data_IF_128124012451
#
_entry.id   IF_128124012451
#
_cell.length_a   1.000
_cell.length_b   1.000
_cell.length_c   1.000
_cell.angle_alpha   90.00
_cell.angle_beta   90.00
_cell.angle_gamma   90.00
#
_symmetry.space_group_name_H-M   'P 1'
#
loop_
_entity.id
_entity.type
_entity.pdbx_description
1 polymer ?
#
# COMPACT_ATOMS: atom_id res chain seq x y z
N UNK A 1 -9.45 -37.81 -8.86
CA UNK A 1 -10.38 -36.98 -9.78
C UNK A 1 -9.72 -35.19 -9.33
N UNK A 2 -8.94 -34.93 -9.88
CA UNK A 2 -8.22 -33.76 -9.62
C UNK A 2 -9.32 -32.58 -10.05
N UNK A 3 -9.33 -31.73 -9.42
CA UNK A 3 -10.69 -30.59 -9.90
C UNK A 3 -9.98 -30.07 -11.38
N UNK A 4 -10.72 -29.97 -12.32
CA UNK A 4 -10.13 -29.45 -13.28
C UNK A 4 -9.54 -27.74 -13.13
N UNK A 5 -8.54 -27.80 -13.72
CA UNK A 5 -7.51 -26.30 -13.29
C UNK A 5 -8.89 -25.15 -14.04
N UNK A 6 -9.50 -24.42 -12.78
CA UNK A 6 -10.13 -22.97 -13.18
C UNK A 6 -9.30 -22.27 -13.87
N UNK A 7 -9.68 -21.48 -15.22
CA UNK A 7 -9.23 -21.00 -15.74
C UNK A 7 -8.21 -19.86 -15.26
N UNK A 8 -6.84 -19.80 -14.89
CA UNK A 8 -6.35 -18.84 -14.21
C UNK A 8 -5.81 -17.47 -14.95
N UNK A 9 -6.95 -16.63 -14.13
CA UNK A 9 -7.39 -15.19 -15.28
C UNK A 9 -5.54 -14.57 -16.02
N UNK A 10 -5.69 -14.65 -17.02
CA UNK A 10 -4.25 -14.56 -17.79
C UNK A 10 -4.29 -13.12 -17.54
N UNK A 11 -4.79 -12.37 -16.57
CA UNK A 11 -4.76 -10.78 -16.58
C UNK A 11 -4.31 -10.98 -14.83
N UNK A 12 -3.44 -9.23 -15.41
CA UNK A 12 -2.81 -9.12 -13.49
C UNK A 12 -4.02 -7.99 -13.34
N UNK A 13 -3.60 -8.50 -11.96
CA UNK A 13 -4.93 -7.33 -11.03
C UNK A 13 -4.34 -6.67 -9.91
N UNK A 14 -5.14 -5.62 -9.33
CA UNK A 14 -4.31 -5.22 -8.07
C UNK A 14 -5.14 -4.85 -6.91
N UNK A 15 -4.95 -5.34 -5.84
CA UNK A 15 -5.74 -5.39 -4.73
C UNK A 15 -5.62 -4.88 -3.48
N UNK A 16 -6.40 -3.98 -2.99
CA UNK A 16 -6.38 -3.24 -1.60
C UNK A 16 -6.03 -4.06 -0.56
N UNK A 17 -5.18 -4.13 -0.23
CA UNK A 17 -5.06 -4.93 1.30
C UNK A 17 -5.65 -4.12 2.90
N UNK A 18 -5.53 -2.64 2.39
CA UNK A 18 -6.00 -1.75 3.66
C UNK A 18 -5.79 -0.59 2.92
N UNK A 19 -6.73 0.49 3.23
CA UNK A 19 -7.20 1.47 2.48
C UNK A 19 -7.35 3.19 3.85
N UNK A 20 -6.92 2.80 5.04
CA UNK A 20 -7.53 3.39 6.14
C UNK A 20 -5.88 4.11 6.09
N UNK A 21 -6.14 5.13 7.11
CA UNK A 21 -4.75 5.36 8.18
C UNK A 21 -4.10 4.69 9.07
N UNK A 22 -2.82 5.46 9.38
CA UNK A 22 -1.85 5.14 10.26
C UNK A 22 -2.60 4.08 11.65
N UNK A 23 -3.66 5.07 12.08
CA UNK A 23 -4.12 4.36 12.96
C UNK A 23 -4.94 2.82 12.94
N UNK A 24 -5.49 2.40 11.47
CA UNK A 24 -6.31 1.93 10.88
C UNK A 24 -8.19 1.88 11.80
N UNK A 25 -8.84 1.60 10.91
CA UNK A 25 -10.24 1.47 11.14
C UNK A 25 -10.91 0.25 11.44
N UNK A 26 -11.79 0.83 12.82
CA UNK A 26 -12.16 1.49 13.89
C UNK A 26 -11.12 1.94 14.31
N UNK A 27 -11.72 3.55 14.76
CA UNK A 27 -10.84 4.46 15.77
C UNK A 27 -11.02 3.62 17.37
N UNK A 28 -10.15 3.19 17.62
CA UNK A 28 -10.30 2.22 18.96
C UNK A 28 -10.96 3.02 20.02
N UNK A 29 -10.30 4.70 20.24
CA UNK A 29 -10.66 5.32 21.00
C UNK A 29 -12.23 5.90 20.55
N UNK A 30 -12.84 5.75 19.46
CA UNK A 30 -14.17 6.07 19.42
C UNK A 30 -15.08 5.06 20.13
N UNK A 31 -14.47 4.09 19.57
CA UNK A 31 -15.59 2.66 20.53
C UNK A 31 -15.14 2.69 22.38
N UNK A 32 -14.29 2.65 22.44
CA UNK A 32 -14.17 2.57 23.91
C UNK A 32 -14.77 4.19 25.13
N UNK A 33 -14.42 5.14 24.16
CA UNK A 33 -15.10 6.55 24.36
C UNK A 33 -16.16 6.62 23.81
N UNK A 34 -17.47 6.98 23.58
CA UNK A 34 -17.94 7.56 22.40
C UNK A 34 -18.42 8.73 22.82
N UNK A 35 -18.47 9.13 21.34
CA UNK A 35 -19.32 10.53 21.02
C UNK A 35 -20.43 10.40 21.54
N UNK A 36 -21.71 11.67 21.32
CA UNK A 36 -22.82 11.98 21.27
C UNK A 36 -23.49 12.54 20.39
N UNK A 37 -24.02 12.14 19.06
CA UNK A 37 -24.20 10.92 18.40
C UNK A 37 -22.76 9.62 18.49
N UNK A 38 -22.99 8.73 18.33
CA UNK A 38 -22.00 8.24 18.42
C UNK A 38 -20.80 7.95 16.91
N UNK A 39 -19.73 8.00 16.52
CA UNK A 39 -19.14 8.24 15.29
C UNK A 39 -19.72 6.90 14.45
N UNK A 40 -20.55 7.49 13.12
CA UNK A 40 -21.09 6.76 12.69
C UNK A 40 -19.95 5.37 11.64
N UNK A 41 -19.07 5.63 11.43
CA UNK A 41 -17.77 4.90 10.79
C UNK A 41 -17.34 3.93 12.01
N UNK A 42 -16.93 4.35 12.82
CA UNK A 42 -16.63 3.54 13.81
C UNK A 42 -17.49 2.27 14.23
N UNK A 43 -18.71 3.01 14.53
CA UNK A 43 -19.48 2.10 14.93
C UNK A 43 -20.13 1.46 13.96
N UNK A 44 -20.41 1.79 12.62
CA UNK A 44 -20.53 0.61 11.93
C UNK A 44 -19.29 -0.34 11.05
N UNK A 45 -18.20 0.50 11.37
CA UNK A 45 -16.96 -0.51 11.24
C UNK A 45 -16.75 -1.94 12.55
N UNK A 46 -17.85 -1.92 13.36
CA UNK A 46 -17.90 -2.94 13.68
C UNK A 46 -19.00 -3.95 13.77
N UNK A 47 -20.09 -3.54 13.37
CA UNK A 47 -21.27 -3.97 12.58
C UNK A 47 -21.52 -5.20 11.83
N UNK A 48 -20.57 -5.42 11.02
CA UNK A 48 -20.25 -6.29 10.38
C UNK A 48 -19.18 -7.58 10.29
N UNK A 49 -18.95 -8.41 9.94
CA UNK A 49 -17.49 -9.03 10.12
C UNK A 49 -16.86 -8.25 8.62
N UNK A 50 -15.27 -8.08 9.28
CA UNK A 50 -14.68 -7.01 8.94
C UNK A 50 -14.42 -7.04 7.54
N UNK A 51 -14.20 -8.53 6.40
CA UNK A 51 -14.40 -8.71 4.92
C UNK A 51 -15.62 -8.07 4.22
N UNK A 52 -16.48 -7.98 5.19
CA UNK A 52 -17.74 -7.35 4.30
C UNK A 52 -18.14 -6.01 4.72
N UNK A 53 -17.23 -5.60 5.51
CA UNK A 53 -17.20 -4.00 5.79
C UNK A 53 -16.43 -2.84 5.56
N UNK A 54 -16.94 -1.71 4.66
CA UNK A 54 -15.92 -1.32 3.48
C UNK A 54 -15.10 0.24 4.39
N UNK A 55 -16.23 -0.14 5.94
CA UNK A 55 -15.62 1.08 6.65
C UNK A 55 -14.80 0.45 7.68
N UNK A 56 -14.65 -1.08 7.90
CA UNK A 56 -13.70 -1.45 8.53
C UNK A 56 -12.27 -1.40 7.97
N UNK A 57 -11.07 -1.12 8.30
CA UNK A 57 -10.02 -0.33 7.13
C UNK A 57 -8.65 -0.51 7.80
N UNK A 58 -7.85 -1.54 7.17
CA UNK A 58 -6.54 -2.10 7.61
C UNK A 58 -5.50 -1.31 7.23
N UNK A 59 -4.31 -0.82 7.79
CA UNK A 59 -3.10 0.36 7.38
C UNK A 59 -3.22 0.00 5.60
N UNK A 60 -2.79 1.34 5.16
CA UNK A 60 -2.39 0.98 3.79
C UNK A 60 -1.61 0.00 3.26
N UNK A 61 -2.01 -0.64 2.37
CA UNK A 61 -1.04 -1.67 1.70
C UNK A 61 -1.63 -1.96 0.11
N UNK A 62 -0.64 -2.26 -0.60
CA UNK A 62 -1.02 -2.87 -2.15
C UNK A 62 -0.82 -4.17 -2.19
N UNK A 63 -1.88 -4.92 -3.09
CA UNK A 63 -0.92 -6.38 -3.69
C UNK A 63 -0.80 -6.12 -4.91
N UNK A 64 0.05 -6.78 -5.65
CA UNK A 64 -0.41 -6.64 -7.46
C UNK A 64 0.30 -8.13 -7.23
N UNK A 65 -1.06 -8.72 -8.25
CA UNK A 65 -0.86 -10.11 -8.71
C UNK A 65 -0.47 -9.78 -10.20
N UNK A 66 0.77 -9.74 -10.50
CA UNK A 66 1.13 -9.35 -11.95
C UNK A 66 1.52 -10.51 -12.67
N UNK A 67 0.78 -11.25 -13.74
CA UNK A 67 0.75 -11.97 -14.36
C UNK A 67 1.78 -12.04 -15.83
N UNK A 68 3.09 -12.48 -15.87
CA UNK A 68 3.89 -11.77 -17.06
C UNK A 68 3.72 -12.62 -17.98
N UNK A 69 3.84 -12.53 -19.05
CA UNK A 69 4.27 -12.75 -20.50
C UNK A 69 3.67 -14.15 -20.74
N UNK A 70 4.65 -15.15 -20.24
CA UNK A 70 3.85 -16.58 -20.11
C UNK A 70 3.14 -17.42 -19.13
N UNK A 71 2.43 -16.42 -18.39
CA UNK A 71 1.22 -16.86 -17.88
C UNK A 71 1.43 -16.84 -16.58
N UNK A 72 2.81 -16.64 -15.83
CA UNK A 72 3.38 -17.09 -14.29
C UNK A 72 2.89 -15.60 -13.59
N UNK A 73 2.17 -15.83 -12.70
CA UNK A 73 1.82 -14.56 -11.57
C UNK A 73 3.01 -14.87 -10.47
N UNK A 74 3.20 -13.38 -10.06
CA UNK A 74 4.14 -12.80 -9.27
C UNK A 74 3.18 -11.89 -8.16
N UNK A 75 3.65 -12.06 -7.11
CA UNK A 75 2.64 -11.53 -5.82
C UNK A 75 3.45 -10.46 -5.41
N UNK A 76 3.55 -9.08 -5.37
CA UNK A 76 4.17 -8.40 -5.00
C UNK A 76 3.00 -7.17 -4.26
N UNK A 77 3.77 -6.71 -2.66
CA UNK A 77 3.35 -5.93 -2.30
C UNK A 77 4.45 -4.56 -1.93
N UNK A 78 2.87 -3.65 -1.76
CA UNK A 78 3.48 -2.25 -1.44
C UNK A 78 3.59 -1.87 -0.06
N UNK A 79 4.42 -1.89 0.95
CA UNK A 79 4.11 -1.45 2.52
C UNK A 79 3.48 -2.57 3.09
N UNK A 80 4.21 -3.38 4.62
CA UNK A 80 3.75 -4.64 5.34
C UNK A 80 3.41 -3.96 6.72
N UNK A 81 2.45 -2.86 6.88
CA UNK A 81 2.32 -2.80 8.20
C UNK A 81 1.88 -3.46 9.48
N UNK A 82 1.62 -2.79 10.18
CA UNK A 82 0.95 -3.60 11.90
C UNK A 82 -0.53 -4.35 11.32
N UNK A 83 -1.14 -4.10 10.64
CA UNK A 83 -2.23 -4.90 10.40
C UNK A 83 -2.07 -6.32 9.08
N UNK A 84 -0.36 -6.37 8.71
CA UNK A 84 -0.68 -7.27 7.47
C UNK A 84 -0.70 -8.84 8.50
N UNK A 85 -0.38 -8.89 9.16
CA UNK A 85 -0.99 -10.23 9.20
C UNK A 85 -2.77 -10.28 9.10
N UNK A 86 -3.63 -9.58 9.54
CA UNK A 86 -5.18 -9.54 9.14
C UNK A 86 -5.16 -9.41 8.30
N UNK A 87 -4.36 -8.56 7.00
CA UNK A 87 -4.51 -8.28 5.54
C UNK A 87 -4.33 -9.81 4.87
N UNK A 88 -3.30 -10.47 5.33
CA UNK A 88 -3.16 -11.92 5.07
C UNK A 88 -4.74 -13.08 5.14
N UNK A 89 -4.72 -12.97 6.74
CA UNK A 89 -6.11 -14.10 6.88
C UNK A 89 -7.43 -13.34 6.33
N UNK A 90 -7.50 -12.20 5.54
CA UNK A 90 -8.53 -11.66 4.97
C UNK A 90 -8.56 -11.83 3.28
N UNK A 91 -7.54 -11.14 2.77
CA UNK A 91 -7.35 -11.42 1.25
C UNK A 91 -6.56 -12.56 0.54
N UNK A 92 -5.49 -12.81 1.43
CA UNK A 92 -4.92 -13.39 0.99
C UNK A 92 -5.73 -15.36 1.08
N UNK A 93 -6.34 -15.25 2.20
CA UNK A 93 -7.76 -16.67 2.05
C UNK A 93 -8.27 -15.97 1.17
N UNK A 94 -9.04 -15.16 0.71
CA UNK A 94 -10.00 -14.76 -0.36
C UNK A 94 -9.86 -14.86 -1.58
N UNK A 95 -8.54 -13.98 -2.32
CA UNK A 95 -8.21 -14.77 -3.63
C UNK A 95 -7.23 -15.85 -3.73
N UNK A 96 -6.94 -16.54 -2.60
CA UNK A 96 -6.21 -17.48 -2.68
C UNK A 96 -4.89 -17.48 -3.18
N UNK A 97 -4.30 -16.36 -2.80
CA UNK A 97 -2.81 -16.05 -2.97
C UNK A 97 -2.01 -16.83 -2.01
N UNK A 98 -1.06 -17.48 -2.50
CA UNK A 98 -0.26 -18.42 -2.15
C UNK A 98 1.36 -18.22 -1.42
N UNK A 99 1.88 -17.27 -1.88
CA UNK A 99 2.94 -16.75 -1.20
C UNK A 99 2.96 -15.41 -2.23
N UNK A 100 4.29 -14.72 -1.38
CA UNK A 100 5.06 -13.21 -1.87
C UNK A 100 6.37 -13.30 -2.35
N UNK A 101 6.03 -12.38 -3.34
CA UNK A 101 7.45 -13.11 -4.65
C UNK A 101 8.30 -11.25 -4.10
N UNK A 102 8.08 -10.52 -3.65
CA UNK A 102 8.72 -9.32 -3.64
C UNK A 102 7.65 -8.29 -2.48
N UNK A 103 8.61 -7.64 -1.93
CA UNK A 103 7.89 -6.14 -0.94
C UNK A 103 8.35 -4.83 -1.67
N UNK A 104 7.95 -3.84 -1.42
CA UNK A 104 8.51 -2.44 -1.44
C UNK A 104 7.94 -1.76 -0.14
N UNK A 105 8.76 -1.06 0.19
CA UNK A 105 8.29 -0.35 1.30
C UNK A 105 8.51 0.96 0.77
N UNK A 106 7.22 1.38 0.98
CA UNK A 106 7.27 3.61 1.01
C UNK A 106 8.12 4.37 1.09
N UNK A 107 7.98 3.73 3.23
CA UNK A 107 8.63 4.33 3.68
C UNK A 107 8.43 3.79 5.41
N UNK A 108 9.45 4.58 6.47
CA UNK A 108 9.83 3.62 7.24
C UNK A 108 8.96 3.56 8.95
N UNK A 109 7.75 4.54 8.55
CA UNK A 109 6.37 4.32 9.61
C UNK A 109 6.21 3.25 9.83
N UNK A 110 5.42 3.28 11.36
CA UNK A 110 4.92 1.94 11.52
C UNK A 110 3.68 1.05 11.19
N UNK A 111 2.56 2.06 10.27
CA UNK A 111 1.77 1.20 9.46
C UNK A 111 2.38 1.04 8.31
N UNK A 112 3.82 1.51 7.66
CA UNK A 112 4.13 0.87 6.34
C UNK A 112 5.34 -0.23 6.90
N UNK A 113 5.59 -0.49 7.85
CA UNK A 113 6.91 -1.69 8.43
C UNK A 113 6.73 -2.73 9.46
N UNK A 114 5.45 -2.37 10.10
CA UNK A 114 5.83 -3.46 11.37
C UNK A 114 5.21 -4.39 11.20
N UNK A 115 5.04 -4.96 9.88
CA UNK A 115 4.59 -6.01 10.02
C UNK A 115 5.63 -7.08 9.14
N UNK A 116 6.83 -6.38 9.38
CA UNK A 116 8.10 -6.95 8.95
C UNK A 116 8.32 -8.19 9.55
N UNK A 117 7.83 -8.66 10.44
CA UNK A 117 8.20 -9.51 11.70
C UNK A 117 7.26 -10.59 11.14
N UNK A 118 5.75 -10.64 10.46
CA UNK A 118 4.76 -11.15 9.87
C UNK A 118 4.97 -11.83 8.21
N UNK A 119 6.32 -11.63 7.88
CA UNK A 119 6.69 -11.85 6.56
C UNK A 119 6.87 -13.59 6.26
N UNK A 120 7.44 -13.92 7.28
CA UNK A 120 7.60 -15.16 7.23
C UNK A 120 6.45 -16.35 7.01
N UNK A 121 5.60 -15.80 7.48
CA UNK A 121 4.09 -15.89 7.09
C UNK A 121 3.49 -16.30 5.62
N UNK A 122 4.11 -15.47 4.45
CA UNK A 122 3.65 -15.43 3.29
C UNK A 122 5.09 -15.89 2.03
N UNK A 123 6.16 -16.44 2.56
CA UNK A 123 7.49 -16.73 1.85
C UNK A 123 6.64 -18.33 1.11
N UNK A 124 7.70 -18.62 0.32
CA UNK A 124 7.83 -19.80 -0.42
C UNK A 124 8.22 -20.62 -0.26
N UNK A 125 7.57 -21.64 0.30
CA UNK A 125 8.20 -23.25 0.76
C UNK A 125 9.12 -23.53 0.03
N UNK A 126 10.41 -24.10 -0.36
CA UNK A 126 10.89 -24.51 -0.97
C UNK A 126 10.68 -25.91 -1.14
N UNK A 127 11.22 -27.06 -1.88
CA UNK A 127 10.90 -28.44 -1.39
C UNK A 127 12.18 -28.99 -0.75
N UNK A 128 13.17 -28.10 -0.55
CA UNK A 128 14.34 -28.35 0.72
C UNK A 128 13.83 -27.66 1.62
N UNK A 129 14.35 -27.44 2.84
CA UNK A 129 14.14 -26.96 3.71
C UNK A 129 14.65 -25.23 3.63
N UNK A 130 14.83 -24.86 2.45
CA UNK A 130 15.58 -23.84 2.04
C UNK A 130 14.35 -22.68 1.42
N UNK A 131 13.94 -21.85 2.15
CA UNK A 131 13.24 -20.77 2.12
C UNK A 131 13.48 -19.43 1.24
N UNK A 132 13.45 -19.62 0.36
CA UNK A 132 13.12 -18.65 -0.91
C UNK A 132 13.05 -17.10 -0.02
N UNK A 133 14.23 -16.19 -0.17
CA UNK A 133 14.22 -15.18 0.32
C UNK A 133 13.63 -14.06 -0.08
N UNK A 134 13.08 -13.50 -0.22
CA UNK A 134 11.73 -12.24 -0.47
C UNK A 134 12.53 -10.98 -0.31
N UNK A 135 12.40 -10.69 -1.70
CA UNK A 135 13.93 -9.32 -1.59
C UNK A 135 12.44 -8.11 -1.52
N UNK A 136 13.17 -7.40 -0.34
CA UNK A 136 12.14 -6.41 0.12
C UNK A 136 12.77 -4.93 -0.80
N UNK A 137 12.26 -4.40 -1.10
CA UNK A 137 12.99 -2.81 -2.11
C UNK A 137 12.71 -1.28 -0.71
N UNK A 138 13.38 -1.05 -0.68
CA UNK A 138 13.32 0.18 0.20
C UNK A 138 14.80 1.20 -0.03
N UNK A 139 14.39 2.28 0.58
CA UNK A 139 15.45 3.54 0.57
C UNK A 139 16.58 3.34 1.54
N UNK A 140 17.68 4.10 1.24
CA UNK A 140 18.91 3.57 2.14
C UNK A 140 18.48 4.20 3.61
N UNK A 141 17.90 5.35 3.66
CA UNK A 141 16.87 6.09 5.03
C UNK A 141 16.01 4.83 5.51
N UNK A 142 15.33 4.38 4.84
CA UNK A 142 14.08 3.46 5.12
C UNK A 142 15.08 2.15 5.91
N UNK A 143 16.25 1.80 5.01
CA UNK A 143 16.86 0.42 5.94
C UNK A 143 17.76 0.90 6.87
N UNK A 144 17.92 2.02 7.05
CA UNK A 144 19.00 2.20 8.74
C UNK A 144 17.80 2.03 9.64
N UNK A 145 16.85 2.96 9.55
CA UNK A 145 15.56 2.93 10.28
C UNK A 145 15.02 1.19 10.70
N UNK A 146 14.59 0.55 9.64
CA UNK A 146 14.42 -0.85 10.12
C UNK A 146 15.86 -1.67 10.72
N UNK A 147 17.02 -1.58 10.01
CA UNK A 147 18.06 -1.72 11.06
C UNK A 147 18.30 -1.35 12.56
N UNK A 148 17.94 -0.35 12.91
CA UNK A 148 17.58 -0.23 13.78
C UNK A 148 16.40 -0.62 14.70
N UNK A 149 15.72 -1.01 14.52
CA UNK A 149 14.39 -0.98 15.02
C UNK A 149 13.83 -2.72 15.14
N UNK A 150 14.78 -3.58 14.28
CA UNK A 150 14.70 -4.86 14.27
C UNK A 150 16.02 -5.45 13.56
N UNK A 151 16.89 -5.26 14.52
CA UNK A 151 18.18 -6.01 14.04
C UNK A 151 18.51 -7.29 13.93
N UNK A 152 17.87 -7.99 14.53
CA UNK A 152 17.25 -9.66 14.28
C UNK A 152 17.10 -9.65 12.53
N UNK A 153 16.30 -9.24 11.79
CA UNK A 153 15.50 -9.32 10.92
C UNK A 153 16.75 -8.73 9.87
N UNK A 154 18.04 -8.14 10.31
CA UNK A 154 19.14 -7.64 9.33
C UNK A 154 20.35 -8.69 9.47
N UNK A 155 20.22 -8.63 10.54
CA UNK A 155 21.82 -9.77 11.38
C UNK A 155 21.93 -11.13 10.90
N UNK A 156 22.42 -11.20 9.64
CA UNK A 156 22.90 -12.83 9.27
C UNK A 156 23.49 -13.83 10.07
N UNK A 157 23.77 -13.57 11.45
CA UNK A 157 24.69 -14.38 12.07
C UNK A 157 23.91 -15.08 12.87
N UNK A 158 23.67 -16.39 12.42
CA UNK A 158 23.94 -17.37 13.21
C UNK A 158 24.86 -17.96 14.00
N UNK A 159 24.69 -17.86 15.30
CA UNK A 159 26.51 -18.31 15.95
C UNK A 159 26.20 -19.66 16.25
N UNK A 160 27.35 -20.16 16.18
CA UNK A 160 27.23 -21.69 16.35
C UNK A 160 26.45 -22.30 17.66
N UNK A 161 25.62 -22.35 17.25
CA UNK A 161 24.26 -22.99 18.15
C UNK A 161 23.11 -22.21 17.96
N UNK A 162 23.04 -21.52 17.70
CA UNK A 162 21.69 -21.04 17.35
C UNK A 162 20.94 -22.36 16.48
N UNK A 163 19.50 -22.02 17.07
CA UNK A 163 18.55 -22.99 16.24
C UNK A 163 18.34 -21.75 14.86
N UNK A 164 17.89 -22.18 13.82
CA UNK A 164 17.75 -21.58 12.58
C UNK A 164 16.47 -21.11 13.23
N UNK A 165 16.83 -19.92 13.53
CA UNK A 165 15.05 -19.31 13.63
C UNK A 165 14.48 -19.00 12.67
N UNK A 166 13.31 -19.12 12.68
CA UNK A 166 12.54 -19.03 11.43
C UNK A 166 11.82 -17.53 10.68
N UNK A 167 12.53 -16.91 11.77
CA UNK A 167 12.47 -15.73 10.85
C UNK A 167 13.39 -15.97 9.37
N UNK A 168 12.89 -15.88 8.69
CA UNK A 168 13.63 -16.37 7.80
C UNK A 168 14.06 -14.75 7.03
N UNK A 169 14.86 -15.02 6.58
CA UNK A 169 16.43 -14.34 6.08
C UNK A 169 15.54 -13.40 4.77
N UNK A 170 15.53 -11.92 5.21
CA UNK A 170 15.09 -11.44 3.84
C UNK A 170 16.20 -10.73 3.02
N UNK A 171 15.75 -10.57 1.86
CA UNK A 171 16.63 -9.86 0.55
C UNK A 171 16.57 -8.36 1.03
N UNK A 172 16.96 -8.04 1.46
CA UNK A 172 17.23 -6.47 1.47
C UNK A 172 18.06 -6.13 0.16
N UNK A 173 17.15 -4.66 -0.70
CA UNK A 173 17.45 -4.42 -1.62
C UNK A 173 17.48 -2.92 -1.63
N UNK A 174 18.32 -2.24 -1.84
CA UNK A 174 18.27 -0.41 -1.58
C UNK A 174 17.65 0.12 -3.11
N UNK A 175 17.30 0.90 -2.93
CA UNK A 175 16.03 1.38 -4.54
C UNK A 175 16.77 3.22 -3.98
N UNK A 176 16.70 3.39 -5.04
CA UNK A 176 17.04 4.96 -4.75
C UNK A 176 15.30 5.71 -5.33
N UNK A 177 15.16 7.07 -4.34
CA UNK A 177 14.15 7.48 -4.01
C UNK A 177 14.36 8.68 -5.63
N UNK A 178 14.55 8.44 -6.92
CA UNK A 178 14.64 9.11 -7.52
C UNK A 178 13.83 8.59 -9.07
N UNK A 179 12.87 9.31 -9.48
CA UNK A 179 12.29 9.05 -10.51
C UNK A 179 13.10 8.70 -12.11
N UNK A 180 14.42 9.18 -11.98
CA UNK A 180 15.22 8.29 -13.37
C UNK A 180 15.69 7.18 -12.83
N UNK A 181 15.78 7.06 -12.01
CA UNK A 181 16.28 5.43 -11.23
C UNK A 181 14.65 4.26 -10.88
N UNK A 182 14.36 3.68 -12.33
CA UNK A 182 13.73 2.49 -12.03
C UNK A 182 14.11 1.51 -11.67
N UNK A 183 13.52 0.80 -11.19
CA UNK A 183 13.66 -0.99 -10.64
C UNK A 183 12.87 -1.69 -11.34
N UNK A 184 13.52 -3.11 -11.24
CA UNK A 184 12.53 -4.55 -11.45
C UNK A 184 12.15 -4.87 -10.23
N UNK A 185 11.13 -5.28 -9.66
CA UNK A 185 10.60 -6.42 -8.79
C UNK A 185 9.80 -7.48 -8.96
N UNK A 186 10.40 -8.50 -8.95
CA UNK A 186 9.19 -9.49 -9.47
C UNK A 186 8.61 -9.14 -11.35
N UNK A 187 9.95 -8.41 -12.38
CA UNK A 187 9.53 -8.84 -13.76
C UNK A 187 8.82 -7.46 -13.46
N UNK A 188 8.47 -6.98 -12.66
CA UNK A 188 7.73 -5.63 -12.92
C UNK A 188 8.40 -4.29 -12.93
N UNK A 189 8.74 -3.50 -13.52
CA UNK A 189 9.14 -2.42 -13.45
C UNK A 189 8.70 -1.32 -12.41
N UNK A 190 9.17 -0.61 -11.58
CA UNK A 190 8.61 0.47 -10.97
C UNK A 190 9.52 1.66 -11.28
N UNK A 191 8.98 2.82 -11.09
CA UNK A 191 9.32 4.07 -11.22
C UNK A 191 8.53 4.89 -9.69
N UNK A 192 9.96 4.96 -8.60
CA UNK A 192 9.91 5.90 -7.71
C UNK A 192 9.48 7.15 -7.82
N UNK A 193 8.30 7.77 -7.31
CA UNK A 193 7.92 8.82 -7.23
C UNK A 193 8.02 9.40 -5.75
N UNK A 194 8.66 10.11 -5.35
CA UNK A 194 9.41 10.76 -4.39
C UNK A 194 8.15 12.28 -3.90
N UNK A 195 7.72 12.03 -2.67
CA UNK A 195 6.71 12.55 -2.58
C UNK A 195 6.64 13.08 -1.46
N UNK A 196 6.52 14.62 -0.65
CA UNK A 196 6.68 15.20 0.46
C UNK A 196 5.55 14.68 1.50
N UNK A 197 5.75 14.04 2.95
CA UNK A 197 5.07 13.56 3.62
C UNK A 197 5.25 13.97 5.00
N UNK A 198 4.77 15.59 5.33
CA UNK A 198 5.17 16.81 6.03
C UNK A 198 5.69 17.51 5.29
N UNK A 199 6.53 18.57 6.93
CA UNK A 199 7.71 19.60 5.88
C UNK A 199 9.22 19.10 5.64
N UNK A 200 9.86 18.80 6.04
CA UNK A 200 11.16 18.13 5.53
C UNK A 200 11.53 16.61 5.49
N UNK A 201 10.36 15.85 5.45
CA UNK A 201 10.50 14.23 5.26
C UNK A 201 9.89 14.18 3.48
N UNK A 202 10.20 12.98 3.07
CA UNK A 202 10.16 12.33 1.63
C UNK A 202 9.55 10.98 1.55
N UNK A 203 8.38 10.62 1.46
CA UNK A 203 8.29 9.26 0.94
C UNK A 203 8.12 9.13 -0.21
N UNK A 204 8.32 7.37 -0.49
CA UNK A 204 7.60 7.02 -1.94
C UNK A 204 6.02 6.86 -2.27
N UNK A 205 6.08 7.74 -3.44
CA UNK A 205 5.00 6.67 -4.10
C UNK A 205 5.63 5.81 -5.42
N UNK A 206 4.89 5.17 -6.25
CA UNK A 206 5.26 4.06 -7.42
C UNK A 206 4.27 4.55 -8.64
N UNK A 207 4.89 4.53 -10.07
CA UNK A 207 4.46 4.32 -10.77
C UNK A 207 4.69 3.15 -11.41
N UNK A 208 3.68 2.25 -12.06
CA UNK A 208 4.06 0.85 -13.05
C UNK A 208 3.14 0.50 -13.50
N UNK A 209 3.17 -0.46 -14.42
CA UNK A 209 2.35 -1.36 -15.42
C UNK A 209 2.70 -1.00 -16.62
N UNK A 210 2.69 -2.17 -17.65
CA UNK A 210 2.65 -2.09 -19.12
C UNK A 210 2.08 -2.35 -19.84
N UNK A 211 0.25 -2.55 -19.79
CA UNK A 211 -0.46 -2.14 -20.49
C UNK A 211 -1.53 -1.25 -19.77
N UNK A 212 -1.12 -0.84 -18.77
CA UNK A 212 -2.09 0.26 -18.41
C UNK A 212 -1.02 1.49 -17.11
N UNK A 213 -1.05 2.35 -16.72
CA UNK A 213 -0.11 3.32 -16.21
C UNK A 213 -1.50 3.11 -14.83
N UNK A 214 -0.15 2.98 -13.88
CA UNK A 214 -0.46 3.27 -12.36
C UNK A 214 0.07 3.95 -11.56
N UNK A 215 -0.36 5.03 -11.29
CA UNK A 215 0.51 5.52 -10.34
C UNK A 215 -0.04 5.61 -8.68
N UNK A 216 0.09 5.28 -7.74
CA UNK A 216 0.36 4.94 -6.29
C UNK A 216 0.98 5.67 -5.09
N UNK A 217 0.00 6.39 -4.47
CA UNK A 217 0.69 7.36 -3.62
C UNK A 217 -0.21 7.40 -2.50
N UNK A 218 0.54 7.11 -1.33
CA UNK A 218 0.37 7.00 -0.17
C UNK A 218 0.85 8.23 0.52
N UNK A 219 0.29 8.78 2.25
CA UNK A 219 0.87 9.62 2.83
C UNK A 219 1.60 10.85 2.76
N UNK A 220 0.86 11.22 1.39
CA UNK A 220 0.99 12.12 0.58
C UNK A 220 0.94 13.80 1.49
N UNK A 221 1.58 14.97 1.51
CA UNK A 221 1.19 15.94 1.94
C UNK A 221 1.18 16.89 0.96
N UNK A 222 2.19 16.92 -0.01
CA UNK A 222 2.71 17.63 -1.21
C UNK A 222 3.03 17.02 -2.10
N UNK A 223 2.89 17.47 -3.32
CA UNK A 223 3.49 17.07 -4.82
C UNK A 223 4.84 17.65 -4.90
N UNK A 224 6.22 16.78 -5.27
CA UNK A 224 7.19 17.69 -5.75
C UNK A 224 6.70 17.68 -7.46
N UNK A 225 7.22 19.06 -8.20
CA UNK A 225 7.26 19.21 -9.50
C UNK A 225 7.39 17.96 -10.36
N UNK A 226 8.57 17.87 -10.01
CA UNK A 226 8.82 16.44 -11.35
C UNK A 226 7.76 15.30 -11.29
N UNK A 227 7.74 14.76 -9.84
CA UNK A 227 6.57 13.80 -9.40
C UNK A 227 5.10 13.69 -10.18
N UNK A 228 4.99 14.70 -9.74
CA UNK A 228 3.27 15.06 -10.51
C UNK A 228 3.85 15.34 -11.96
N UNK A 229 4.48 16.23 -12.37
CA UNK A 229 4.56 16.37 -14.12
C UNK A 229 4.66 14.72 -14.57
N UNK A 230 5.44 13.88 -13.94
CA UNK A 230 5.67 12.78 -14.19
C UNK A 230 4.71 11.49 -14.57
N UNK A 231 3.47 11.94 -13.81
CA UNK A 231 1.81 11.34 -13.50
C UNK A 231 0.71 12.22 -13.96
N UNK A 232 1.20 13.20 -14.75
CA UNK A 232 0.02 14.03 -15.16
C UNK A 232 -0.30 14.15 -16.31
N UNK A 233 -1.29 14.05 -17.23
CA UNK A 233 -2.25 14.12 -18.47
C UNK A 233 -1.31 15.19 -19.18
N UNK A 234 -0.54 16.26 -18.72
CA UNK A 234 -0.05 17.40 -19.43
C UNK A 234 1.66 17.26 -19.63
N UNK A 235 1.99 15.90 -18.59
CA UNK A 235 3.65 15.94 -18.55
C UNK A 235 3.90 14.53 -19.48
N UNK A 236 3.97 12.68 -18.63
CA UNK A 236 4.70 12.12 -19.12
C UNK A 236 3.30 11.07 -19.61
N UNK A 237 2.41 11.18 -19.21
CA UNK A 237 0.82 11.01 -20.24
C UNK A 237 -0.31 10.38 -19.18
N UNK A 238 -1.32 10.41 -19.63
CA UNK A 238 -2.57 10.17 -19.12
C UNK A 238 -2.28 8.85 -18.60
N UNK A 239 -2.59 8.50 -16.75
CA UNK A 239 -2.68 7.50 -15.78
C UNK A 239 -4.40 6.75 -16.37
N UNK A 240 -4.06 5.34 -16.33
CA UNK A 240 -5.20 4.45 -16.22
C UNK A 240 -6.10 4.76 -15.00
N UNK A 241 -4.73 4.52 -14.25
CA UNK A 241 -5.34 4.58 -13.03
C UNK A 241 -4.32 5.37 -11.37
N UNK A 242 -5.15 6.35 -10.59
CA UNK A 242 -4.40 6.95 -9.79
C UNK A 242 -5.06 6.62 -8.33
N UNK A 243 -3.92 5.81 -7.91
CA UNK A 243 -4.21 5.47 -6.29
C UNK A 243 -3.96 6.56 -5.41
N UNK A 244 -4.60 7.09 -4.49
CA UNK A 244 -4.08 8.54 -3.62
C UNK A 244 -4.26 8.57 -2.56
N UNK A 245 -4.22 8.78 -1.53
CA UNK A 245 -4.50 9.36 0.19
C UNK A 245 -5.83 10.63 -0.53
N UNK A 246 -6.76 10.13 0.89
CA UNK A 246 -7.42 11.30 1.15
C UNK A 246 -7.49 11.45 2.34
N UNK A 247 -6.93 11.73 3.49
CA UNK A 247 -6.50 11.50 5.13
C UNK A 247 -8.08 12.25 5.75
N UNK A 248 -8.63 13.72 5.60
CA UNK A 248 -9.66 14.24 6.35
C UNK A 248 -10.71 14.80 5.02
N UNK A 249 -11.94 14.70 5.46
CA UNK A 249 -12.75 15.01 4.73
C UNK A 249 -12.56 16.77 4.67
N UNK A 250 -11.99 17.39 5.98
CA UNK A 250 -12.43 18.47 6.11
C UNK A 250 -10.95 18.64 6.74
N UNK A 251 -10.88 20.63 6.97
CA UNK A 251 -9.79 21.37 7.21
C UNK A 251 -9.50 22.05 5.72
N UNK A 252 -8.30 22.87 5.96
CA UNK A 252 -7.42 23.81 4.95
C UNK A 252 -5.65 22.91 5.77
N UNK A 253 -5.53 22.36 4.92
CA UNK A 253 -4.47 21.62 4.93
C UNK A 253 -3.35 22.98 4.96
N UNK A 254 -2.75 23.27 6.03
CA UNK A 254 -1.77 24.24 6.48
C UNK A 254 -0.44 23.25 5.75
N UNK A 255 0.96 24.12 5.72
CA UNK A 255 2.09 23.95 5.26
C UNK A 255 2.54 22.95 6.21
N UNK A 256 2.46 22.70 7.23
CA UNK A 256 2.83 21.82 8.46
C UNK A 256 2.05 20.41 8.54
N UNK A 257 0.58 20.13 7.62
CA UNK A 257 -0.06 18.83 7.43
C UNK A 257 0.84 18.13 6.96
N UNK A 258 1.10 16.65 7.25
CA UNK A 258 1.88 15.40 7.10
C UNK A 258 0.82 14.72 5.82
N UNK A 259 -0.36 14.86 5.81
CA UNK A 259 -1.34 14.21 4.90
C UNK A 259 -2.30 15.21 4.23
N UNK A 260 -2.48 15.12 2.76
CA UNK A 260 -3.76 15.88 1.85
C UNK A 260 -5.18 15.86 2.50
N UNK A 261 -5.85 16.40 2.67
CA UNK A 261 -7.55 16.48 2.44
C UNK A 261 -7.85 16.77 1.51
N UNK A 262 -9.02 15.92 1.40
CA UNK A 262 -9.94 15.61 0.51
C UNK A 262 -10.27 16.72 -0.60
N UNK A 263 -10.14 17.87 -0.13
CA UNK A 263 -10.28 18.89 -1.45
C UNK A 263 -8.89 19.01 -1.75
N UNK A 264 -7.63 19.07 -1.09
CA UNK A 264 -6.66 19.47 -2.33
C UNK A 264 -6.12 17.90 -3.02
N UNK A 265 -6.69 16.83 -2.63
CA UNK A 265 -6.52 15.17 -3.35
C UNK A 265 -7.56 15.58 -4.28
N UNK A 266 -8.90 15.68 -4.20
CA UNK A 266 -9.56 16.45 -6.09
C UNK A 266 -8.89 17.79 -6.76
N UNK A 267 -8.41 18.30 -5.76
CA UNK A 267 -7.70 19.69 -7.00
C UNK A 267 -6.31 18.96 -7.65
N UNK A 268 -5.57 17.86 -6.89
CA UNK A 268 -4.59 17.14 -7.69
C UNK A 268 -5.15 16.22 -8.59
N UNK A 269 -5.86 15.26 -8.72
CA UNK A 269 -6.89 14.93 -9.73
C UNK A 269 -7.17 15.30 -10.38
N UNK A 270 -7.60 16.73 -10.51
CA UNK A 270 -8.06 17.52 -11.88
C UNK A 270 -6.62 17.99 -12.57
N UNK A 271 -5.66 17.94 -12.08
CA UNK A 271 -4.46 18.58 -12.23
C UNK A 271 -3.94 17.97 -13.04
N UNK A 272 -3.37 16.56 -12.54
CA UNK A 272 -3.25 15.29 -12.71
C UNK A 272 -3.66 14.59 -13.83
N UNK A 273 -5.25 14.78 -13.67
CA UNK A 273 -5.95 13.96 -14.85
C UNK A 273 -6.78 12.81 -15.52
N UNK A 274 -6.48 11.71 -14.57
CA UNK A 274 -6.22 10.05 -14.69
C UNK A 274 -7.52 9.83 -15.80
N UNK A 275 -7.51 8.70 -15.54
CA UNK A 275 -8.67 8.47 -16.37
C UNK A 275 -9.76 7.77 -14.78
N UNK A 276 -9.06 7.12 -13.85
CA UNK A 276 -9.71 6.92 -12.72
C UNK A 276 -9.10 7.18 -11.57
N UNK A 277 -9.59 7.70 -10.71
CA UNK A 277 -9.20 7.57 -9.12
C UNK A 277 -9.61 7.11 -8.17
N UNK A 278 -9.06 6.43 -7.11
CA UNK A 278 -9.14 5.69 -6.31
C UNK A 278 -8.91 6.41 -4.60
N UNK A 279 -9.73 6.40 -3.90
CA UNK A 279 -8.46 7.48 -2.67
C UNK A 279 -8.56 6.42 -1.46
N UNK A 280 -7.14 6.66 -0.82
CA UNK A 280 -6.84 5.87 0.06
C UNK A 280 -6.68 6.30 1.74
N UNK A 281 -5.99 5.73 2.55
CA UNK A 281 -5.32 6.60 3.97
C UNK A 281 -6.28 7.25 4.53
N UNK A 282 -7.61 6.97 4.59
CA UNK A 282 -8.60 7.65 5.09
C UNK A 282 -8.97 7.66 6.49
N UNK A 283 -9.36 8.15 7.29
CA UNK A 283 -9.62 8.34 8.43
C UNK A 283 -11.42 8.00 8.81
N UNK A 284 -11.74 7.85 9.82
CA UNK A 284 -13.04 7.88 10.18
C UNK A 284 -14.32 8.80 9.83
N UNK A 285 -13.49 9.96 9.29
CA UNK A 285 -14.64 10.99 8.58
C UNK A 285 -15.25 10.55 7.11
N UNK A 286 -14.79 9.15 6.81
CA UNK A 286 -14.97 9.10 5.53
C UNK A 286 -15.80 7.72 5.82
N UNK A 287 -17.47 7.86 5.92
CA UNK A 287 -18.02 6.95 6.05
C UNK A 287 -18.27 6.16 4.64
N UNK A 288 -17.76 4.98 3.91
CA UNK A 288 -17.82 4.51 2.14
C UNK A 288 -18.48 4.38 1.37
N UNK A 289 -20.29 4.62 1.53
CA UNK A 289 -21.04 5.09 0.74
C UNK A 289 -21.53 6.47 0.69
N UNK A 290 -21.45 7.13 1.92
CA UNK A 290 -22.30 8.50 1.48
C UNK A 290 -20.69 9.34 0.63
N UNK A 291 -19.76 8.99 1.02
CA UNK A 291 -18.24 10.12 0.29
C UNK A 291 -18.74 9.20 -0.81
N UNK A 292 -18.49 7.84 -1.31
CA UNK A 292 -18.70 7.21 -2.61
C UNK A 292 -19.59 8.36 -3.30
N UNK A 293 -21.01 8.39 -2.91
CA UNK A 293 -22.29 8.86 -3.52
C UNK A 293 -21.87 10.51 -4.33
N UNK A 294 -21.10 11.15 -2.68
CA UNK A 294 -20.51 12.98 -3.09
C UNK A 294 -19.42 12.83 -4.40
N UNK A 295 -18.61 11.96 -3.89
CA UNK A 295 -17.35 11.52 -5.21
C UNK A 295 -17.93 11.18 -6.82
N UNK A 296 -18.93 10.45 -6.63
CA UNK A 296 -19.96 10.53 -7.99
C UNK A 296 -20.54 11.68 -8.55
N UNK A 297 -21.17 12.61 -7.59
CA UNK A 297 -21.58 13.99 -7.92
C UNK A 297 -20.59 14.92 -8.34
N UNK A 298 -20.05 15.05 -7.75
CA UNK A 298 -18.47 15.85 -7.84
C UNK A 298 -18.05 15.22 -9.55
N UNK A 299 -17.70 13.74 -9.36
CA UNK A 299 -17.00 13.83 -10.85
C UNK A 299 -17.84 14.16 -12.17
N UNK A 300 -19.43 13.95 -11.68
CA UNK A 300 -20.12 13.93 -13.30
C UNK A 300 -20.43 15.50 -13.60
N UNK A 301 -19.78 16.26 -12.11
CA UNK A 301 -19.31 18.08 -12.77
C UNK A 301 -18.52 18.10 -13.19
N UNK A 302 -17.23 17.20 -13.91
CA UNK A 302 -15.96 17.55 -14.25
C UNK A 302 -16.13 17.41 -15.78
N UNK A 303 -17.14 16.50 -16.32
CA UNK A 303 -17.79 16.31 -17.54
C UNK A 303 -18.50 17.36 -18.29
#
# INVERSE_FOLDING_TARGET
MEPPAGDAASSSSVIFLGTGCSGALPDTRCLIRPSTPPCPVCSLGISLPPEQNPNYRCNTSLLIDYCDDDGTHKYIIIDVGKTFREQVLRWFVHHKIPWVNSIILTHEHADAVLGLDDVWMVQPKGCSNDFRRVPIFLTQFTMDSVAARFPYLVKNKLEEGDEVSEAGQLDWRIIEGDIDKPFVASGLEFVPLPVMHGVDYVCLGFHFGRKARIAYLSDVSRFIPETEYAISKSGAGQLDLLILEANTLRGEGDARSTHLTLSQTLDAVKRISPKRALLIGMRHEFEHYNENKNLAEWSSSLQ
#
